data_IF_344283709563
#
_entry.id   IF_344283709563
#
_cell.length_a   1.000
_cell.length_b   1.000
_cell.length_c   1.000
_cell.angle_alpha   90.00
_cell.angle_beta   90.00
_cell.angle_gamma   90.00
#
_symmetry.space_group_name_H-M   'P 1'
#
loop_
_entity.id
_entity.type
_entity.pdbx_description
1 polymer ?
#
# COMPACT_ATOMS: atom_id res chain seq x y z
N UNK A 1 -65.63 8.39 -13.38
CA UNK A 1 -65.30 7.17 -12.33
C UNK A 1 -63.66 7.44 -12.67
N UNK A 2 -63.54 6.83 -14.25
CA UNK A 2 -62.18 6.57 -14.78
C UNK A 2 -61.04 7.00 -14.59
N UNK A 3 -61.48 8.67 -14.50
CA UNK A 3 -60.61 10.15 -14.43
C UNK A 3 -59.58 9.77 -12.74
N UNK A 4 -60.85 9.43 -12.03
CA UNK A 4 -60.23 8.95 -10.28
C UNK A 4 -59.09 7.47 -10.38
N UNK A 5 -59.80 7.05 -10.60
CA UNK A 5 -58.61 5.35 -11.09
C UNK A 5 -57.39 5.66 -11.34
N UNK A 6 -57.07 6.42 -12.54
CA UNK A 6 -56.18 6.71 -13.46
C UNK A 6 -54.93 7.54 -12.94
N UNK A 7 -55.51 8.61 -11.80
CA UNK A 7 -55.12 9.50 -10.91
C UNK A 7 -54.32 8.83 -9.56
N UNK A 8 -55.06 7.91 -9.29
CA UNK A 8 -54.75 6.80 -8.07
C UNK A 8 -53.39 5.65 -8.14
N UNK A 9 -53.82 5.43 -9.53
CA UNK A 9 -52.97 4.73 -10.43
C UNK A 9 -51.44 5.25 -10.35
N UNK A 10 -51.73 6.50 -11.13
CA UNK A 10 -50.37 7.45 -11.00
C UNK A 10 -49.67 8.01 -9.56
N UNK A 11 -50.34 8.23 -8.83
CA UNK A 11 -49.79 8.19 -7.48
C UNK A 11 -49.19 6.85 -6.75
N UNK A 12 -49.41 6.05 -7.21
CA UNK A 12 -49.60 4.60 -6.43
C UNK A 12 -47.87 4.18 -7.24
N UNK A 13 -47.77 4.37 -8.31
CA UNK A 13 -46.64 4.62 -8.85
C UNK A 13 -45.63 5.66 -8.81
N UNK A 14 -45.74 6.74 -8.54
CA UNK A 14 -44.77 7.60 -8.17
C UNK A 14 -44.69 7.63 -6.71
N UNK A 15 -45.54 7.02 -6.05
CA UNK A 15 -44.77 6.72 -4.54
C UNK A 15 -44.26 5.22 -3.87
N UNK A 16 -43.98 4.16 -5.14
CA UNK A 16 -43.36 3.23 -5.04
C UNK A 16 -42.02 3.67 -5.75
N UNK A 17 -42.16 4.44 -6.93
CA UNK A 17 -40.81 4.75 -7.79
C UNK A 17 -40.19 5.56 -6.41
N UNK A 18 -40.50 6.56 -5.65
CA UNK A 18 -39.78 7.57 -4.73
C UNK A 18 -39.41 6.43 -3.25
N UNK A 19 -40.16 5.50 -2.86
CA UNK A 19 -39.80 4.56 -1.73
C UNK A 19 -38.55 3.73 -2.34
N UNK A 20 -38.01 3.35 -3.56
CA UNK A 20 -37.24 2.77 -4.62
C UNK A 20 -36.45 3.43 -4.07
N UNK A 21 -36.13 4.82 -4.88
CA UNK A 21 -35.14 5.73 -4.96
C UNK A 21 -34.80 5.81 -3.32
N UNK A 22 -35.83 6.47 -2.44
CA UNK A 22 -35.16 6.66 -1.15
C UNK A 22 -33.87 5.45 -0.76
N UNK A 23 -34.60 4.38 -0.82
CA UNK A 23 -33.93 3.06 -0.03
C UNK A 23 -32.59 3.10 -1.47
N UNK A 24 -32.32 2.94 -2.40
CA UNK A 24 -31.56 2.88 -3.09
C UNK A 24 -30.41 4.22 -2.41
N UNK A 25 -30.60 5.81 -2.19
CA UNK A 25 -30.08 6.73 -1.73
C UNK A 25 -29.06 6.36 -0.56
N UNK A 26 -29.69 5.69 0.55
CA UNK A 26 -29.21 5.14 1.93
C UNK A 26 -28.41 4.04 1.51
N UNK A 27 -28.39 2.84 0.43
CA UNK A 27 -27.93 2.26 0.30
C UNK A 27 -26.20 2.68 -0.50
N UNK A 28 -26.81 3.50 -1.12
CA UNK A 28 -25.44 4.43 -1.73
C UNK A 28 -25.04 5.28 -0.70
N UNK A 29 -25.38 5.68 0.32
CA UNK A 29 -24.76 6.55 1.41
C UNK A 29 -24.00 5.82 2.70
N UNK A 30 -24.28 4.65 2.75
CA UNK A 30 -23.94 3.62 3.26
C UNK A 30 -23.06 3.13 2.55
N UNK A 31 -22.82 2.71 1.59
CA UNK A 31 -21.53 2.15 0.78
C UNK A 31 -20.46 3.15 0.64
N UNK A 32 -20.51 4.50 0.99
CA UNK A 32 -19.56 5.74 0.09
C UNK A 32 -19.15 5.60 1.70
N UNK A 33 -19.88 5.35 3.04
CA UNK A 33 -19.38 5.48 4.28
C UNK A 33 -18.26 4.42 4.55
N UNK A 34 -19.03 3.01 4.39
CA UNK A 34 -17.97 2.04 4.29
C UNK A 34 -16.73 1.67 3.79
N UNK A 35 -16.69 2.21 2.29
CA UNK A 35 -15.63 2.14 1.44
C UNK A 35 -14.62 3.48 1.82
N UNK A 36 -14.99 4.74 2.76
CA UNK A 36 -14.22 5.45 3.12
C UNK A 36 -13.56 4.84 4.43
N UNK A 37 -14.13 4.59 5.51
CA UNK A 37 -13.61 3.86 6.00
C UNK A 37 -12.62 2.87 5.98
N UNK A 38 -12.84 2.27 4.94
CA UNK A 38 -12.14 1.13 4.47
C UNK A 38 -10.74 1.31 3.83
N UNK A 39 -10.93 2.26 3.10
CA UNK A 39 -9.73 3.07 2.50
C UNK A 39 -8.99 3.47 3.36
N UNK A 40 -9.54 4.16 4.54
CA UNK A 40 -8.88 4.88 5.88
C UNK A 40 -8.21 3.49 6.74
N UNK A 41 -8.74 2.36 7.05
CA UNK A 41 -8.11 1.55 7.59
C UNK A 41 -6.80 0.67 6.85
N UNK A 42 -7.21 0.42 5.84
CA UNK A 42 -6.14 0.45 4.73
C UNK A 42 -4.67 1.47 4.91
N UNK A 43 -4.99 2.44 4.29
CA UNK A 43 -3.61 3.87 4.89
C UNK A 43 -3.35 3.21 6.02
N UNK A 44 -4.32 3.57 7.22
CA UNK A 44 -3.08 3.23 8.47
C UNK A 44 -3.05 1.81 8.66
N UNK A 45 -3.15 0.77 8.27
CA UNK A 45 -2.40 -0.66 7.97
C UNK A 45 -1.31 -0.80 7.31
N UNK A 46 -1.22 0.15 6.10
CA UNK A 46 -0.10 0.40 4.95
C UNK A 46 1.43 1.21 6.02
N UNK A 47 0.84 2.30 6.58
CA UNK A 47 1.39 3.34 7.86
C UNK A 47 2.30 2.38 8.58
N UNK A 48 1.57 2.13 9.71
CA UNK A 48 1.87 0.75 10.41
C UNK A 48 2.88 -0.46 10.00
N UNK A 49 2.83 -0.62 9.00
CA UNK A 49 3.47 -1.77 7.92
C UNK A 49 4.67 -1.08 7.69
N UNK A 50 4.90 -0.08 7.15
CA UNK A 50 5.87 0.88 6.76
C UNK A 50 6.88 1.10 8.23
N UNK A 51 6.27 1.58 8.69
CA UNK A 51 6.94 1.80 10.32
C UNK A 51 7.50 0.71 11.24
N UNK A 52 6.83 -0.67 11.21
CA UNK A 52 7.41 -1.36 11.50
C UNK A 52 8.56 -2.47 10.66
N UNK A 53 8.20 -2.15 9.54
CA UNK A 53 9.53 -2.68 8.28
C UNK A 53 10.91 -1.87 8.58
N UNK A 54 10.35 -0.32 8.69
CA UNK A 54 11.29 0.57 9.04
C UNK A 54 12.04 0.10 10.19
N UNK A 55 11.66 0.34 11.30
CA UNK A 55 12.32 -0.29 12.69
C UNK A 55 13.25 -1.79 12.38
N UNK A 56 12.42 -2.65 11.75
CA UNK A 56 12.94 -3.77 12.14
C UNK A 56 14.28 -3.82 10.96
N UNK A 57 14.53 -3.19 10.28
CA UNK A 57 15.33 -2.69 9.45
C UNK A 57 17.19 -2.10 10.37
N UNK A 58 16.16 -0.63 10.80
CA UNK A 58 17.39 -0.16 11.46
C UNK A 58 17.35 -0.59 13.11
N UNK A 59 16.54 -2.31 13.69
CA UNK A 59 16.88 -2.66 14.14
C UNK A 59 17.97 -3.90 13.88
N UNK A 60 18.34 -3.68 12.58
CA UNK A 60 18.86 -5.03 12.01
C UNK A 60 18.37 -6.80 11.80
N UNK A 61 16.99 -6.80 12.21
CA UNK A 61 16.48 -7.79 12.21
C UNK A 61 15.75 -8.70 10.83
N UNK A 62 16.03 -7.19 9.81
CA UNK A 62 15.42 -7.90 8.64
C UNK A 62 16.55 -7.18 7.78
N UNK A 63 17.26 -7.97 6.96
CA UNK A 63 18.52 -7.19 5.59
C UNK A 63 17.80 -5.97 4.92
N UNK A 64 18.50 -5.40 4.66
CA UNK A 64 18.36 -4.05 3.87
C UNK A 64 17.61 -4.41 2.45
N UNK A 65 18.12 -5.40 1.47
CA UNK A 65 17.17 -5.96 0.44
C UNK A 65 15.92 -6.34 0.20
N UNK A 66 15.78 -7.29 1.85
CA UNK A 66 14.15 -7.62 1.80
C UNK A 66 13.82 -6.07 2.31
N UNK A 67 13.92 -5.56 3.12
CA UNK A 67 13.22 -4.22 3.33
C UNK A 67 12.96 -3.25 2.24
N UNK A 68 13.58 -2.65 1.31
CA UNK A 68 13.73 -1.92 0.21
C UNK A 68 12.56 -2.77 -0.91
N UNK A 69 12.46 -4.09 -1.17
CA UNK A 69 11.44 -4.63 -1.60
C UNK A 69 10.23 -5.28 -1.45
N UNK A 70 9.94 -4.86 0.19
CA UNK A 70 8.82 -4.84 0.63
C UNK A 70 8.11 -3.32 1.18
N UNK A 71 9.46 -1.73 1.31
CA UNK A 71 8.60 -1.09 1.32
C UNK A 71 7.99 -0.23 -0.10
N UNK A 72 8.79 -0.51 -1.14
CA UNK A 72 8.56 -0.05 -2.81
C UNK A 72 7.15 0.01 -2.62
N UNK A 73 6.47 -1.27 -2.62
CA UNK A 73 4.92 -1.40 -2.75
C UNK A 73 4.06 -0.43 -1.97
N UNK A 74 4.58 -0.51 -0.32
CA UNK A 74 3.70 0.15 0.48
C UNK A 74 3.75 1.35 0.01
N UNK A 75 4.77 2.39 -0.20
CA UNK A 75 4.98 3.70 -0.46
C UNK A 75 4.44 4.20 -1.66
N UNK A 76 4.54 3.09 -2.89
CA UNK A 76 3.44 3.08 -3.83
C UNK A 76 2.06 3.63 -3.60
N UNK A 77 1.71 2.60 -2.92
CA UNK A 77 0.05 3.00 -2.30
C UNK A 77 -0.19 4.68 -1.58
N UNK A 78 0.72 4.96 -1.05
CA UNK A 78 0.73 6.45 -0.27
C UNK A 78 1.03 7.34 -1.14
N UNK A 79 1.14 7.42 -2.78
CA UNK A 79 1.64 8.10 -3.86
C UNK A 79 3.19 8.35 -3.07
N UNK A 80 3.88 8.13 -2.40
CA UNK A 80 5.14 8.60 -2.52
C UNK A 80 5.80 7.37 -3.23
N UNK A 81 7.46 7.70 -3.59
CA UNK A 81 8.37 6.61 -4.41
C UNK A 81 9.46 6.47 -3.39
N UNK A 82 9.99 5.30 -3.46
CA UNK A 82 11.24 4.89 -3.27
C UNK A 82 12.44 5.47 -3.54
N UNK A 83 11.94 6.03 -5.29
CA UNK A 83 13.36 6.90 -5.99
C UNK A 83 13.52 8.14 -4.76
N UNK A 84 12.78 8.41 -3.65
CA UNK A 84 12.78 9.85 -2.83
C UNK A 84 14.14 9.18 -1.95
N UNK A 85 14.53 8.26 -2.36
CA UNK A 85 15.44 7.93 -0.89
C UNK A 85 16.47 7.17 -1.89
N UNK A 86 17.77 7.90 -2.82
CA UNK A 86 18.50 7.58 -2.88
C UNK A 86 18.92 6.18 -2.99
N UNK A 87 19.76 5.55 -1.62
CA UNK A 87 20.81 4.50 -1.31
C UNK A 87 19.30 2.99 -1.29
N UNK A 88 18.19 3.65 -0.63
CA UNK A 88 17.43 2.68 -0.69
C UNK A 88 17.30 1.94 -2.07
N UNK A 89 16.83 3.30 -3.12
CA UNK A 89 16.25 2.96 -4.56
C UNK A 89 17.58 2.23 -5.12
N UNK A 90 18.58 2.87 -5.16
CA UNK A 90 20.02 2.19 -5.36
C UNK A 90 20.41 0.56 -5.25
N UNK A 91 19.72 0.12 -4.09
CA UNK A 91 19.85 -1.08 -3.62
C UNK A 91 18.86 -1.78 -4.31
N UNK A 92 17.70 -1.18 -4.21
CA UNK A 92 16.34 -1.78 -5.24
C UNK A 92 16.43 -2.09 -6.14
N UNK A 93 17.34 -1.38 -7.22
CA UNK A 93 17.52 -1.63 -8.48
C UNK A 93 18.71 -2.51 -8.75
N UNK A 94 19.10 -2.80 -8.00
CA UNK A 94 20.11 -3.80 -8.04
C UNK A 94 19.30 -5.63 -7.59
N UNK A 95 18.27 -5.63 -6.63
CA UNK A 95 18.04 -6.71 -5.88
C UNK A 95 16.83 -6.76 -7.44
N UNK A 96 15.98 -6.01 -7.56
CA UNK A 96 14.39 -6.17 -8.13
C UNK A 96 14.24 -7.17 -9.21
N UNK A 97 16.03 -7.44 -9.95
CA UNK A 97 15.73 -8.09 -10.89
C UNK A 97 16.23 -9.50 -10.67
N UNK A 98 16.74 -9.98 -9.29
CA UNK A 98 17.25 -11.35 -8.87
C UNK A 98 16.05 -12.27 -8.91
N UNK A 99 16.20 -13.10 -9.30
CA UNK A 99 15.26 -14.35 -9.10
C UNK A 99 15.39 -14.80 -8.08
N UNK A 100 13.72 -15.28 -7.74
CA UNK A 100 12.90 -16.10 -5.95
C UNK A 100 13.03 -16.95 -6.42
N UNK A 101 12.63 -17.71 -5.32
CA UNK A 101 12.13 -19.04 -5.15
C UNK A 101 12.50 -20.47 -6.06
N UNK A 102 11.42 -20.57 -6.82
CA UNK A 102 12.32 -21.56 -8.03
C UNK A 102 13.05 -21.16 -8.66
N UNK A 103 12.89 -19.92 -9.62
CA UNK A 103 13.80 -19.33 -10.48
C UNK A 103 15.39 -19.56 -10.16
N UNK A 104 15.12 -19.32 -8.62
CA UNK A 104 16.49 -19.28 -7.71
C UNK A 104 17.25 -20.73 -7.87
N UNK A 105 16.26 -21.34 -7.43
CA UNK A 105 16.96 -23.11 -7.52
C UNK A 105 17.25 -23.35 -8.57
N UNK A 106 16.73 -23.07 -10.05
CA UNK A 106 17.55 -23.18 -11.42
C UNK A 106 18.38 -23.01 -11.28
N UNK A 107 19.19 -21.82 -10.94
CA UNK A 107 20.69 -21.51 -10.59
C UNK A 107 21.60 -22.17 -10.35
N UNK A 108 22.71 -22.22 -11.34
CA UNK A 108 23.78 -23.08 -11.29
C UNK A 108 24.51 -21.92 -9.79
N UNK A 109 24.70 -23.19 -8.67
CA UNK A 109 25.81 -22.86 -8.05
C UNK A 109 26.76 -21.74 -7.78
N UNK A 110 27.34 -21.20 -8.89
CA UNK A 110 27.91 -20.59 -8.91
C UNK A 110 27.49 -19.13 -9.30
N UNK A 111 26.61 -18.87 -10.60
CA UNK A 111 25.64 -18.04 -10.65
C UNK A 111 24.63 -17.26 -9.08
N UNK A 112 24.17 -18.56 -8.32
CA UNK A 112 23.54 -17.66 -7.32
C UNK A 112 24.75 -17.27 -6.04
N UNK A 113 25.86 -17.83 -6.05
CA UNK A 113 26.22 -17.08 -5.48
C UNK A 113 26.92 -16.16 -5.87
N UNK A 114 27.29 -15.83 -7.00
CA UNK A 114 27.71 -14.37 -7.53
C UNK A 114 26.96 -13.35 -7.56
N UNK A 115 25.44 -13.46 -7.93
CA UNK A 115 24.06 -12.84 -7.22
C UNK A 115 23.95 -12.22 -5.76
N UNK A 116 24.21 -13.24 -4.87
CA UNK A 116 24.66 -13.08 -3.12
C UNK A 116 25.78 -12.52 -3.07
N UNK A 117 26.44 -12.43 -3.65
CA UNK A 117 27.61 -11.51 -3.58
C UNK A 117 27.36 -10.46 -3.30
N UNK A 118 26.99 -9.76 -5.19
CA UNK A 118 26.60 -8.84 -5.45
C UNK A 118 25.77 -7.71 -4.15
N UNK A 119 24.63 -8.52 -4.06
CA UNK A 119 23.66 -8.15 -3.41
C UNK A 119 23.92 -7.56 -1.87
N UNK A 120 25.06 -8.48 -1.44
CA UNK A 120 25.25 -8.46 0.33
C UNK A 120 26.63 -7.34 -0.12
N UNK A 121 27.45 -7.42 -1.11
CA UNK A 121 28.52 -6.26 -0.87
C UNK A 121 27.45 -5.04 -1.11
N UNK A 122 26.25 -4.94 -1.80
CA UNK A 122 25.66 -3.65 -2.33
C UNK A 122 24.78 -3.01 -0.85
N UNK A 123 24.22 -3.94 -0.52
CA UNK A 123 23.70 -3.81 0.96
C UNK A 123 24.88 -3.26 2.09
N UNK A 124 25.89 -4.01 1.93
CA UNK A 124 27.35 -3.24 3.09
C UNK A 124 27.60 -1.84 2.43
N UNK A 125 27.67 -1.59 1.23
CA UNK A 125 28.54 -0.29 0.69
C UNK A 125 27.08 0.86 1.15
N UNK A 126 25.90 0.75 1.12
CA UNK A 126 24.93 1.40 0.91
C UNK A 126 24.17 1.56 2.61
N UNK A 127 24.53 0.43 3.34
CA UNK A 127 23.86 0.38 5.19
C UNK A 127 23.74 1.96 5.64
N UNK A 128 25.05 2.56 6.17
CA UNK A 128 24.92 3.92 6.60
C UNK A 128 24.20 4.55 6.20
N UNK A 129 23.85 4.94 4.62
CA UNK A 129 22.87 5.98 4.14
C UNK A 129 21.34 5.37 4.18
N UNK A 130 21.17 4.28 4.32
CA UNK A 130 20.14 3.19 4.17
C UNK A 130 19.64 3.89 5.31
N UNK A 131 20.79 3.59 6.76
CA UNK A 131 19.67 3.86 8.18
C UNK A 131 19.45 5.31 8.07
N UNK A 132 20.40 6.36 7.71
CA UNK A 132 19.98 7.68 7.64
C UNK A 132 18.55 8.15 6.95
N UNK A 133 18.25 7.72 6.06
CA UNK A 133 17.18 7.59 4.96
C UNK A 133 16.23 7.30 5.71
N UNK A 134 16.22 5.84 5.79
CA UNK A 134 14.93 4.98 7.05
C UNK A 134 14.59 6.38 8.23
N UNK A 135 15.32 6.71 9.14
CA UNK A 135 15.44 7.67 9.72
C UNK A 135 14.40 8.91 9.63
N UNK A 136 14.90 9.20 8.23
CA UNK A 136 14.18 10.41 7.14
C UNK A 136 12.34 9.97 7.13
N UNK A 137 12.27 8.87 6.35
CA UNK A 137 11.51 7.90 6.43
C UNK A 137 10.41 7.69 7.32
N UNK A 138 10.48 7.52 8.93
CA UNK A 138 9.93 6.99 9.64
C UNK A 138 9.28 8.22 10.01
N UNK A 139 10.00 9.67 10.13
CA UNK A 139 9.82 10.64 10.87
C UNK A 139 8.60 11.28 9.74
N UNK A 140 8.62 11.49 8.30
CA UNK A 140 7.93 11.24 7.53
C UNK A 140 6.17 10.88 7.14
N UNK A 141 6.42 9.49 8.27
CA UNK A 141 5.20 8.72 8.23
C UNK A 141 4.81 8.73 9.59
N UNK A 142 5.76 9.03 10.62
CA UNK A 142 4.52 9.64 11.46
C UNK A 142 4.11 11.14 11.78
N UNK A 143 4.71 11.80 10.53
CA UNK A 143 3.92 13.05 10.48
C UNK A 143 2.39 13.17 9.23
N UNK A 144 2.47 11.95 8.58
CA UNK A 144 1.62 11.76 7.69
C UNK A 144 0.40 10.99 8.74
N UNK A 145 0.86 9.93 9.61
CA UNK A 145 0.12 9.65 10.82
C UNK A 145 -0.52 10.54 11.34
N UNK A 146 0.21 11.40 11.88
CA UNK A 146 -0.91 12.75 12.15
C UNK A 146 -2.25 13.51 11.54
N UNK A 147 -1.60 13.43 10.61
CA UNK A 147 -2.48 14.08 9.20
C UNK A 147 -3.72 13.10 9.30
N UNK A 148 -3.25 12.01 9.30
CA UNK A 148 -4.77 11.16 9.09
C UNK A 148 -6.09 10.54 10.22
N UNK A 149 -5.51 11.12 11.27
CA UNK A 149 -6.11 11.18 12.51
C UNK A 149 -7.20 12.66 12.28
#
# INVERSE_FOLDING_TARGET
>A
MMRFFLIILAILIVLSMAGYAISLWLKLKKQKKQLKEAQLNRYRSIIESIDVIGRAMLAEQCGFSEGVLRLKPLLDVLGKKLSQYPAMWSLYQVVESMPILEARKELKRNERMRLDLERESKEAELSEQIKQELHQLLSEIEQFKQELK
#
